data_IF_452081782909
#
_entry.id   IF_452081782909
#
_cell.length_a   1.000
_cell.length_b   1.000
_cell.length_c   1.000
_cell.angle_alpha   90.00
_cell.angle_beta   90.00
_cell.angle_gamma   90.00
#
_symmetry.space_group_name_H-M   'P 1'
#
loop_
_entity.id
_entity.type
_entity.pdbx_description
1 polymer ?
#
# COMPACT_ATOMS: atom_id res chain seq x y z
N UNK A 1 23.90 -29.38 -14.07
CA UNK A 1 23.58 -29.02 -13.05
C UNK A 1 22.96 -27.92 -12.52
N UNK A 2 22.03 -27.30 -12.05
CA UNK A 2 21.17 -26.38 -11.33
C UNK A 2 21.90 -26.12 -10.02
N UNK A 3 22.07 -25.07 -9.86
CA UNK A 3 22.63 -24.56 -8.68
C UNK A 3 21.67 -24.18 -7.26
N UNK A 4 21.35 -25.01 -6.73
CA UNK A 4 20.42 -24.60 -5.64
C UNK A 4 20.88 -22.99 -5.08
N UNK A 5 20.34 -22.25 -5.35
CA UNK A 5 20.59 -20.78 -4.77
C UNK A 5 20.37 -21.14 -3.78
N UNK A 6 20.74 -21.56 -2.59
CA UNK A 6 20.51 -21.39 -1.01
C UNK A 6 20.38 -19.61 -0.54
N UNK A 7 18.84 -19.40 -0.94
CA UNK A 7 19.09 -17.84 -0.22
C UNK A 7 18.73 -18.02 0.69
N UNK A 8 19.51 -16.53 1.80
CA UNK A 8 19.41 -16.17 3.06
C UNK A 8 18.24 -15.81 3.41
N UNK A 9 16.95 -16.00 3.94
CA UNK A 9 15.75 -15.58 3.87
C UNK A 9 16.35 -14.12 4.84
N UNK A 10 17.35 -13.92 5.63
CA UNK A 10 17.81 -13.39 6.21
C UNK A 10 18.04 -11.72 5.76
N UNK A 11 18.65 -12.25 4.51
CA UNK A 11 19.54 -11.25 4.14
C UNK A 11 18.23 -10.25 3.01
N UNK A 12 17.20 -11.31 2.68
CA UNK A 12 16.36 -11.26 1.96
C UNK A 12 15.49 -10.31 2.68
N UNK A 13 14.78 -10.64 3.67
CA UNK A 13 13.72 -9.63 4.58
C UNK A 13 14.47 -8.25 4.88
N UNK A 14 16.19 -8.21 5.01
CA UNK A 14 16.53 -7.18 5.16
C UNK A 14 16.40 -6.58 4.22
N UNK A 15 16.95 -6.63 3.22
CA UNK A 15 17.37 -5.64 1.45
C UNK A 15 15.84 -5.63 1.45
N UNK A 16 14.71 -6.39 1.93
CA UNK A 16 13.45 -5.44 1.43
C UNK A 16 12.91 -4.48 2.08
N UNK A 17 13.40 -4.64 3.68
CA UNK A 17 12.69 -3.37 4.58
C UNK A 17 13.47 -2.50 4.41
N UNK A 18 15.06 -2.26 3.90
CA UNK A 18 15.76 -1.31 4.16
C UNK A 18 15.39 -0.36 2.47
N UNK A 19 14.52 -1.09 1.58
CA UNK A 19 14.27 -0.53 0.25
C UNK A 19 12.96 0.12 0.74
N UNK A 20 11.69 -0.75 1.29
CA UNK A 20 10.83 0.48 1.91
C UNK A 20 10.62 1.56 2.56
N UNK A 21 12.25 1.44 3.52
CA UNK A 21 12.38 2.73 4.42
C UNK A 21 13.07 3.67 3.81
N UNK A 22 13.62 3.38 2.89
CA UNK A 22 14.87 4.56 1.94
C UNK A 22 13.16 5.23 0.90
N UNK A 23 12.63 4.10 0.49
CA UNK A 23 11.37 4.56 -0.30
C UNK A 23 10.40 5.82 0.35
N UNK A 24 9.90 6.00 1.91
CA UNK A 24 9.22 6.18 2.86
C UNK A 24 9.62 7.96 2.83
N UNK A 25 11.81 7.80 2.66
CA UNK A 25 12.33 9.01 2.85
C UNK A 25 12.76 9.63 1.70
N UNK A 26 12.58 9.49 0.77
CA UNK A 26 13.38 9.91 -0.43
C UNK A 26 11.83 10.02 -1.31
N UNK A 27 10.97 9.97 -1.49
CA UNK A 27 9.97 9.95 -2.60
C UNK A 27 9.85 9.13 -3.40
N UNK A 28 10.63 8.03 -3.36
CA UNK A 28 10.95 6.72 -4.92
C UNK A 28 9.66 6.72 -5.15
N UNK A 29 9.24 7.01 -6.36
CA UNK A 29 7.74 6.39 -6.87
C UNK A 29 8.45 4.76 -7.74
N UNK A 30 7.16 4.16 -7.61
CA UNK A 30 6.98 3.05 -8.53
C UNK A 30 6.50 3.02 -9.76
N UNK A 31 7.18 2.14 -10.81
CA UNK A 31 6.77 2.42 -12.53
C UNK A 31 5.10 2.84 -12.55
N UNK A 32 4.57 2.64 -12.08
CA UNK A 32 3.01 2.20 -12.10
C UNK A 32 2.28 3.54 -11.74
N UNK A 33 1.17 4.05 -12.80
CA UNK A 33 0.21 4.97 -12.30
C UNK A 33 -0.46 4.79 -11.10
N UNK A 34 -0.79 5.66 -10.27
CA UNK A 34 -2.03 5.70 -9.33
C UNK A 34 -2.85 6.72 -9.10
N UNK A 35 -3.53 6.01 -9.21
CA UNK A 35 -5.34 5.98 -9.71
C UNK A 35 -6.05 6.85 -8.80
N UNK A 36 -5.77 7.46 -7.60
CA UNK A 36 -5.90 8.34 -6.43
C UNK A 36 -6.28 9.67 -6.44
N UNK A 37 -7.44 10.43 -6.62
CA UNK A 37 -8.08 11.62 -6.04
C UNK A 37 -7.68 11.95 -4.76
N UNK A 38 -6.29 12.18 -4.78
CA UNK A 38 -5.60 12.68 -3.78
C UNK A 38 -6.67 13.92 -2.94
N UNK A 39 -7.38 14.82 -3.90
CA UNK A 39 -8.24 15.78 -2.72
C UNK A 39 -9.46 15.40 -2.20
N UNK A 40 -10.06 14.51 -3.06
CA UNK A 40 -10.86 13.52 -2.73
C UNK A 40 -10.59 13.09 -0.87
N UNK A 41 -9.73 12.39 -1.45
CA UNK A 41 -8.76 11.12 0.20
C UNK A 41 -8.18 12.14 1.13
N UNK A 42 -8.00 13.77 0.71
CA UNK A 42 -7.57 14.70 2.03
C UNK A 42 -8.33 14.86 2.94
N UNK A 43 -9.93 14.62 2.09
CA UNK A 43 -11.05 15.37 3.06
C UNK A 43 -11.16 14.23 4.23
N UNK A 44 -10.87 13.33 4.30
CA UNK A 44 -10.95 12.59 5.46
C UNK A 44 -9.47 11.58 5.95
N UNK A 45 -8.39 11.22 4.97
CA UNK A 45 -7.61 10.87 5.33
C UNK A 45 -5.97 11.74 5.72
N UNK A 46 -5.69 11.14 6.65
CA UNK A 46 -4.42 11.58 7.66
C UNK A 46 -3.71 11.99 6.73
N UNK A 47 -2.62 13.76 6.39
CA UNK A 47 -1.95 14.08 5.33
C UNK A 47 -0.98 12.86 5.51
N UNK A 48 -0.30 12.73 6.51
CA UNK A 48 1.01 11.54 6.58
C UNK A 48 0.80 10.32 5.94
N UNK A 49 -0.53 9.61 6.19
CA UNK A 49 -0.81 8.41 5.95
C UNK A 49 -1.17 8.73 3.47
N UNK A 50 -1.58 10.30 3.26
CA UNK A 50 -1.12 9.83 1.42
C UNK A 50 0.23 10.46 1.40
N UNK A 51 0.88 10.78 2.20
CA UNK A 51 2.72 11.24 1.98
C UNK A 51 3.23 9.82 1.88
N UNK A 52 3.20 8.66 3.12
CA UNK A 52 3.67 7.36 2.56
C UNK A 52 2.92 6.60 2.03
N UNK A 53 2.36 6.72 1.13
CA UNK A 53 1.42 5.88 0.29
C UNK A 53 2.51 5.13 -0.40
N UNK A 54 3.45 4.11 -0.70
CA UNK A 54 4.25 3.29 -1.59
C UNK A 54 3.85 2.72 -2.39
N UNK A 55 2.85 2.84 -3.36
CA UNK A 55 2.71 1.11 -4.31
C UNK A 55 2.14 1.78 -5.68
N UNK A 56 1.61 0.73 -6.66
CA UNK A 56 0.54 0.72 -8.00
C UNK A 56 -0.85 1.11 -7.56
N UNK A 57 -1.18 2.16 -6.54
CA UNK A 57 -2.18 1.95 -5.86
C UNK A 57 -3.73 2.28 -6.56
N UNK A 58 -4.54 1.31 -6.31
CA UNK A 58 -6.22 1.68 -7.08
C UNK A 58 -6.95 0.15 -7.24
N UNK A 59 -6.91 -0.17 -5.98
CA UNK A 59 -7.65 -1.91 -6.35
C UNK A 59 -8.99 -2.08 -7.46
N UNK A 60 -8.84 -2.65 -8.50
CA UNK A 60 -10.56 -2.91 -8.52
C UNK A 60 -11.30 -3.39 -7.62
N UNK A 61 -11.12 -3.76 -6.76
CA UNK A 61 -11.99 -4.27 -5.48
C UNK A 61 -12.31 -3.57 -4.67
N UNK A 62 -12.01 -1.85 -4.86
CA UNK A 62 -12.83 -1.25 -3.75
C UNK A 62 -13.89 -0.69 -4.53
N UNK A 63 -14.05 -1.07 -5.40
CA UNK A 63 -15.67 -0.74 -6.28
C UNK A 63 -16.64 -1.98 -6.02
N UNK A 64 -16.38 -3.17 -5.08
CA UNK A 64 -16.90 -4.12 -5.17
C UNK A 64 -17.53 -4.04 -3.73
N UNK A 65 -16.82 -3.38 -2.85
CA UNK A 65 -16.79 -3.40 -1.39
C UNK A 65 -18.37 -3.16 -1.04
N UNK A 66 -18.85 -3.36 -0.28
CA UNK A 66 -20.74 -3.25 0.25
C UNK A 66 -20.44 -3.05 1.95
N UNK A 67 -21.74 -1.97 2.33
CA UNK A 67 -21.93 -1.56 3.71
C UNK A 67 -22.00 -3.09 4.48
N UNK A 68 -21.13 -2.92 5.59
CA UNK A 68 -20.86 -4.13 6.21
C UNK A 68 -20.01 -5.24 6.16
N UNK A 69 -19.68 -5.06 5.07
CA UNK A 69 -17.95 -6.13 4.91
C UNK A 69 -17.53 -6.13 5.56
N UNK A 70 -16.64 -7.20 5.83
CA UNK A 70 -15.11 -7.16 6.34
C UNK A 70 -14.34 -6.90 5.34
N UNK A 71 -13.50 -6.21 5.00
CA UNK A 71 -11.94 -6.03 4.27
C UNK A 71 -10.84 -6.72 4.67
N UNK A 72 -9.88 -6.88 4.20
CA UNK A 72 -8.65 -7.23 4.21
C UNK A 72 -7.91 -6.83 3.16
N UNK A 73 -6.85 -5.91 3.84
CA UNK A 73 -5.84 -5.54 2.64
C UNK A 73 -4.32 -6.03 2.88
N UNK A 74 -3.79 -6.95 2.44
CA UNK A 74 -2.63 -7.50 2.54
C UNK A 74 -1.51 -6.38 2.02
N UNK A 75 -0.65 -5.67 2.30
CA UNK A 75 0.77 -4.77 2.10
C UNK A 75 -0.07 -3.73 2.01
N UNK A 76 -0.92 -3.26 2.79
CA UNK A 76 -1.95 -1.87 3.55
C UNK A 76 -0.76 -0.75 3.01
N UNK A 77 0.35 -1.05 3.74
CA UNK A 77 1.45 0.37 4.08
C UNK A 77 1.44 1.44 4.94
N UNK A 78 0.87 2.91 4.15
CA UNK A 78 0.56 3.89 5.16
C UNK A 78 -1.34 3.84 5.51
N UNK A 79 -2.37 2.69 4.63
CA UNK A 79 -3.23 2.30 4.67
C UNK A 79 -4.47 3.05 4.08
N UNK A 80 -3.61 3.61 2.58
CA UNK A 80 -4.83 4.58 2.27
C UNK A 80 -6.15 3.99 2.03
N UNK A 81 -6.12 2.60 1.18
CA UNK A 81 -6.98 1.73 0.78
C UNK A 81 -7.50 1.30 1.93
N UNK A 82 -7.29 1.25 2.89
CA UNK A 82 -7.93 1.12 4.65
C UNK A 82 -8.91 1.71 4.99
N UNK A 83 -8.42 3.43 4.69
CA UNK A 83 -8.71 4.31 5.24
C UNK A 83 -10.31 4.52 3.53
N UNK A 84 -10.43 4.21 2.69
CA UNK A 84 -10.73 4.21 1.70
C UNK A 84 -12.03 3.42 1.86
N UNK A 85 -11.66 2.08 2.30
CA UNK A 85 -12.69 0.87 2.63
C UNK A 85 -13.09 1.15 3.92
N UNK A 86 -12.44 1.94 4.91
CA UNK A 86 -13.65 2.64 5.97
C UNK A 86 -14.72 2.99 5.88
N UNK A 87 -14.46 3.70 4.93
CA UNK A 87 -16.13 4.91 4.22
C UNK A 87 -16.58 3.76 3.52
N UNK A 88 -16.43 2.87 2.86
CA UNK A 88 -17.39 2.34 1.74
C UNK A 88 -18.51 1.29 2.73
N UNK A 89 -17.65 0.48 4.32
CA UNK A 89 -18.14 -0.38 4.52
C UNK A 89 -19.18 0.14 5.49
N UNK A 90 -19.05 1.29 5.93
CA UNK A 90 -19.46 2.30 7.38
C UNK A 90 -19.37 1.81 8.35
N UNK A 91 -20.00 2.30 9.90
CA UNK A 91 -19.74 2.06 11.06
C UNK A 91 -20.11 0.16 11.54
#
# INVERSE_FOLDING_TARGET
MANEVKEDNHAITKTVSERYAKAVTNGEQLCCPTGYNHEDLGQFIPEPVLKVSYGCGTPVGLSTVQPGEVVLDIGSGGGIDCFEASRKVGP
#
